data_IF_981707967033
#
_entry.id   IF_981707967033
#
_cell.length_a   1.000
_cell.length_b   1.000
_cell.length_c   1.000
_cell.angle_alpha   90.00
_cell.angle_beta   90.00
_cell.angle_gamma   90.00
#
_symmetry.space_group_name_H-M   'P 1'
#
loop_
_entity.id
_entity.type
_entity.pdbx_description
1 polymer ?
#
# COMPACT_ATOMS: atom_id res chain seq x y z
N UNK A 1 11.45 -16.88 -34.07
CA UNK A 1 12.51 -17.04 -32.76
C UNK A 1 13.03 -15.89 -31.88
N UNK A 2 13.69 -15.27 -31.80
CA UNK A 2 13.79 -14.28 -31.42
C UNK A 2 13.06 -13.03 -31.18
N UNK A 3 12.25 -12.59 -31.72
CA UNK A 3 10.87 -12.15 -31.58
C UNK A 3 10.03 -12.45 -30.27
N UNK A 4 9.34 -13.71 -30.67
CA UNK A 4 8.97 -14.39 -29.29
C UNK A 4 9.58 -14.25 -28.28
N UNK A 5 10.94 -14.98 -28.34
CA UNK A 5 11.67 -15.37 -27.20
C UNK A 5 11.98 -13.80 -26.41
N UNK A 6 11.84 -12.48 -27.07
CA UNK A 6 12.26 -11.43 -26.33
C UNK A 6 10.37 -10.89 -26.07
N UNK A 7 9.99 -10.97 -26.53
CA UNK A 7 8.22 -10.85 -25.68
C UNK A 7 7.90 -12.03 -24.50
N UNK A 8 8.24 -12.92 -24.88
CA UNK A 8 8.12 -13.55 -23.32
C UNK A 8 9.37 -13.39 -22.44
N UNK A 9 10.33 -13.17 -22.66
CA UNK A 9 11.17 -12.38 -21.59
C UNK A 9 10.90 -10.93 -20.96
N UNK A 10 10.62 -10.45 -21.74
CA UNK A 10 9.68 -8.81 -21.62
C UNK A 10 8.85 -9.80 -20.63
N UNK A 11 7.63 -10.37 -21.22
CA UNK A 11 6.61 -10.54 -19.87
C UNK A 11 7.23 -11.06 -18.33
N UNK A 12 7.97 -12.18 -18.82
CA UNK A 12 8.78 -12.54 -17.38
C UNK A 12 9.36 -11.77 -16.59
N UNK A 13 9.94 -11.00 -17.33
CA UNK A 13 10.76 -9.71 -16.55
C UNK A 13 9.75 -8.49 -16.01
N UNK A 14 8.52 -8.85 -16.74
CA UNK A 14 7.75 -7.88 -16.67
C UNK A 14 6.63 -7.85 -15.24
N UNK A 15 6.63 -9.59 -15.41
CA UNK A 15 5.30 -10.52 -14.02
C UNK A 15 6.87 -10.61 -13.21
N UNK A 16 8.07 -10.52 -13.35
CA UNK A 16 9.36 -10.37 -12.01
C UNK A 16 9.10 -9.28 -11.13
N UNK A 17 8.92 -7.93 -11.58
CA UNK A 17 8.70 -6.85 -10.78
C UNK A 17 7.97 -6.97 -10.10
N UNK A 18 6.43 -7.13 -10.52
CA UNK A 18 5.55 -6.88 -9.52
C UNK A 18 4.93 -7.90 -8.80
N UNK A 19 5.31 -9.05 -9.24
CA UNK A 19 6.00 -10.52 -7.93
C UNK A 19 6.99 -9.68 -6.74
N UNK A 20 7.89 -9.12 -7.17
CA UNK A 20 8.71 -8.60 -6.23
C UNK A 20 8.31 -7.04 -5.24
N UNK A 21 7.32 -6.72 -6.15
CA UNK A 21 6.91 -5.39 -5.66
C UNK A 21 5.47 -5.81 -4.21
N UNK A 22 4.97 -6.73 -4.75
CA UNK A 22 3.83 -7.81 -3.93
C UNK A 22 4.35 -8.22 -2.41
N UNK A 23 5.53 -9.23 -2.85
CA UNK A 23 6.54 -9.41 -1.54
C UNK A 23 6.77 -8.35 -0.82
N UNK A 24 7.18 -7.65 -1.29
CA UNK A 24 7.53 -5.86 -0.19
C UNK A 24 6.24 -5.72 0.03
N UNK A 25 5.57 -5.74 -0.17
CA UNK A 25 4.42 -5.04 0.05
C UNK A 25 3.42 -6.22 1.10
N UNK A 26 3.56 -7.29 1.11
CA UNK A 26 3.34 -8.38 2.25
C UNK A 26 4.39 -8.27 3.52
N UNK A 27 5.68 -7.88 3.37
CA UNK A 27 6.29 -7.85 4.28
C UNK A 27 6.57 -6.78 5.23
N UNK A 28 6.16 -5.51 3.96
CA UNK A 28 6.02 -4.24 5.04
C UNK A 28 4.53 -4.20 5.99
N UNK A 29 3.51 -5.45 5.35
CA UNK A 29 2.35 -5.53 6.28
C UNK A 29 2.68 -5.96 7.33
N UNK A 30 3.35 -7.28 7.47
CA UNK A 30 3.87 -7.99 8.17
C UNK A 30 4.37 -7.51 9.51
N UNK A 31 5.72 -6.37 8.97
CA UNK A 31 6.27 -5.44 9.74
C UNK A 31 5.18 -4.53 10.43
N UNK A 32 3.80 -3.80 9.80
CA UNK A 32 3.10 -2.88 10.26
C UNK A 32 2.18 -3.37 11.40
N UNK A 33 1.93 -4.70 11.09
CA UNK A 33 1.04 -5.13 12.22
C UNK A 33 1.46 -6.08 13.74
N UNK A 34 3.13 -5.80 13.86
CA UNK A 34 3.92 -6.15 14.56
C UNK A 34 4.35 -4.58 15.17
N UNK A 35 3.73 -3.57 14.64
CA UNK A 35 4.38 -2.41 14.94
C UNK A 35 3.45 -0.76 14.58
N UNK A 36 1.93 -1.60 15.33
CA UNK A 36 1.22 -0.70 14.79
C UNK A 36 1.13 1.13 14.32
N UNK A 37 1.89 1.53 15.36
CA UNK A 37 2.40 3.07 15.49
C UNK A 37 3.14 3.42 14.20
N UNK A 38 3.84 2.59 14.03
CA UNK A 38 5.33 2.96 12.99
C UNK A 38 4.36 3.63 11.73
N UNK A 39 3.59 3.27 11.42
CA UNK A 39 2.83 3.65 10.35
C UNK A 39 2.30 5.14 9.98
N UNK A 40 1.58 5.63 11.10
CA UNK A 40 1.60 7.38 11.44
C UNK A 40 2.95 8.11 11.45
N UNK A 41 4.02 7.15 12.22
CA UNK A 41 4.76 7.72 12.14
C UNK A 41 5.81 8.36 10.86
N UNK A 42 6.07 7.16 10.01
CA UNK A 42 6.27 7.52 8.98
C UNK A 42 5.64 8.17 7.84
N UNK A 43 4.26 8.35 7.59
CA UNK A 43 3.44 9.06 7.22
C UNK A 43 3.80 10.95 7.26
N UNK A 44 4.12 11.26 8.32
CA UNK A 44 4.50 11.93 8.81
C UNK A 44 5.63 12.68 8.50
N UNK A 45 6.54 11.67 8.89
CA UNK A 45 8.31 12.39 9.03
C UNK A 45 8.46 12.24 7.36
N UNK A 46 7.65 11.53 6.21
CA UNK A 46 7.87 11.62 5.04
C UNK A 46 7.32 12.55 4.17
N UNK A 47 6.48 13.26 4.67
CA UNK A 47 5.59 14.88 4.74
C UNK A 47 6.48 15.85 4.69
N UNK A 48 7.16 16.16 6.80
CA UNK A 48 8.32 16.72 6.83
C UNK A 48 9.59 16.71 6.10
N UNK A 49 9.57 16.24 6.33
CA UNK A 49 11.42 15.41 5.61
C UNK A 49 12.03 15.89 4.65
N UNK A 50 12.63 16.36 4.12
CA UNK A 50 13.10 16.36 2.52
C UNK A 50 13.68 15.40 2.30
N UNK A 51 14.02 14.58 0.98
CA UNK A 51 14.47 13.37 0.41
C UNK A 51 15.48 13.16 0.59
N UNK A 52 16.69 13.84 0.97
CA UNK A 52 18.38 13.63 1.41
C UNK A 52 18.54 13.73 2.57
N UNK A 53 17.16 14.53 3.83
CA UNK A 53 17.54 14.13 5.06
C UNK A 53 16.59 12.98 5.68
N UNK A 54 15.81 12.25 4.75
CA UNK A 54 14.99 10.70 5.61
C UNK A 54 15.85 10.05 6.00
N UNK A 55 15.42 9.46 6.97
CA UNK A 55 16.21 7.99 7.32
C UNK A 55 16.65 7.50 6.42
N UNK A 56 18.02 6.75 6.78
CA UNK A 56 18.78 5.83 5.79
C UNK A 56 17.73 4.24 5.25
N UNK A 57 17.36 4.03 6.12
CA UNK A 57 15.95 2.79 5.65
C UNK A 57 15.04 3.35 5.11
N UNK A 58 14.49 4.42 4.69
CA UNK A 58 13.68 4.76 3.70
C UNK A 58 13.94 5.11 2.54
N UNK A 59 15.64 5.74 2.23
CA UNK A 59 16.40 5.62 1.18
C UNK A 59 16.29 4.48 0.41
N UNK A 60 17.25 3.51 1.47
CA UNK A 60 17.36 2.27 1.27
C UNK A 60 16.05 1.35 0.22
N UNK A 61 15.00 1.56 1.07
CA UNK A 61 13.51 1.22 0.45
C UNK A 61 13.30 1.59 -1.17
N UNK A 62 13.32 3.20 -1.09
CA UNK A 62 12.89 3.92 -1.96
C UNK A 62 14.06 3.24 -2.83
N UNK A 63 15.47 3.34 -2.89
CA UNK A 63 16.59 3.24 -3.83
C UNK A 63 16.16 1.07 -4.30
N UNK A 64 15.83 0.38 -3.50
CA UNK A 64 15.54 -0.96 -3.96
C UNK A 64 14.35 -1.32 -4.68
N UNK A 65 13.55 -0.38 -4.79
CA UNK A 65 12.26 -0.51 -5.45
C UNK A 65 12.67 0.13 -6.81
N UNK A 66 13.16 1.26 -7.00
CA UNK A 66 13.92 1.92 -7.99
C UNK A 66 14.39 1.21 -8.87
N UNK A 67 15.37 0.69 -8.28
CA UNK A 67 16.56 -0.62 -9.21
C UNK A 67 15.97 -1.37 -9.40
N UNK A 68 15.00 -2.15 -9.23
CA UNK A 68 13.54 -3.28 -8.91
C UNK A 68 13.05 -2.91 -10.67
N UNK A 69 12.78 -1.53 -10.75
CA UNK A 69 12.09 -1.09 -12.04
C UNK A 69 12.76 -1.19 -12.74
N UNK A 70 14.14 -0.91 -12.37
CA UNK A 70 15.35 -0.45 -14.00
C UNK A 70 16.07 -1.23 -14.15
N UNK A 71 15.80 -2.19 -13.44
CA UNK A 71 16.77 -3.82 -13.93
C UNK A 71 15.29 -4.42 -14.48
N UNK A 72 14.55 -4.05 -14.47
CA UNK A 72 13.26 -4.68 -15.57
C UNK A 72 12.78 -4.00 -16.57
N UNK A 73 14.02 -3.13 -17.22
CA UNK A 73 13.92 -2.52 -18.33
C UNK A 73 13.14 -0.99 -18.46
N UNK A 74 12.25 -0.79 -17.36
CA UNK A 74 11.25 -0.01 -17.06
C UNK A 74 11.88 1.34 -17.62
N UNK A 75 11.47 2.72 -18.15
CA UNK A 75 11.95 4.16 -18.45
C UNK A 75 12.28 4.70 -17.19
N UNK A 76 13.28 5.91 -17.16
CA UNK A 76 13.10 6.43 -15.54
C UNK A 76 11.51 7.28 -15.27
N UNK A 77 11.13 7.67 -16.37
CA UNK A 77 9.82 8.29 -15.98
C UNK A 77 8.73 7.51 -15.17
N UNK A 78 8.44 6.22 -16.17
CA UNK A 78 7.79 5.02 -15.46
C UNK A 78 7.79 4.54 -14.58
N UNK A 79 9.45 4.66 -14.28
CA UNK A 79 9.82 3.98 -12.78
C UNK A 79 9.64 4.57 -11.79
N UNK A 80 9.31 6.14 -11.78
CA UNK A 80 9.26 7.10 -10.73
C UNK A 80 7.75 7.07 -10.63
N UNK A 81 6.91 7.15 -11.85
CA UNK A 81 5.43 6.96 -11.36
C UNK A 81 4.89 5.41 -10.98
N UNK A 82 5.28 4.34 -11.54
CA UNK A 82 5.23 2.75 -10.52
C UNK A 82 5.36 3.09 -9.21
N UNK A 83 6.78 3.58 -8.99
CA UNK A 83 7.21 3.76 -7.21
C UNK A 83 6.09 4.38 -6.77
N UNK A 84 6.02 5.77 -7.34
CA UNK A 84 4.78 6.81 -6.56
C UNK A 84 3.41 6.24 -6.04
N UNK A 85 3.26 5.24 -7.40
CA UNK A 85 2.07 4.34 -7.43
C UNK A 85 1.85 3.33 -6.21
N UNK A 86 3.06 2.96 -5.62
CA UNK A 86 3.09 1.42 -5.25
C UNK A 86 3.70 2.27 -3.52
N UNK A 87 4.18 3.41 -3.71
CA UNK A 87 4.27 3.74 -1.97
C UNK A 87 3.02 4.87 -1.64
N UNK A 88 2.34 5.32 -2.28
CA UNK A 88 0.81 5.64 -1.76
C UNK A 88 0.10 4.59 -1.76
N UNK A 89 -0.47 3.63 -2.61
CA UNK A 89 -1.10 2.36 -2.22
C UNK A 89 -0.75 1.60 -0.84
N UNK A 90 0.83 1.19 -0.84
CA UNK A 90 1.28 0.87 0.52
C UNK A 90 0.92 1.69 1.78
N UNK A 91 1.24 2.91 1.87
CA UNK A 91 1.49 3.57 3.00
C UNK A 91 -0.23 4.00 3.26
N UNK A 92 -0.70 4.04 2.19
CA UNK A 92 -2.66 4.05 2.08
C UNK A 92 -3.25 3.28 3.01
N UNK A 93 -2.95 2.14 2.28
CA UNK A 93 -3.72 0.50 2.87
C UNK A 93 -3.54 0.59 4.33
N UNK A 94 -2.29 0.63 4.53
CA UNK A 94 -1.56 0.39 5.56
C UNK A 94 -2.27 1.33 6.86
N UNK A 95 -2.70 2.42 6.33
CA UNK A 95 -3.25 3.75 6.89
C UNK A 95 -4.48 2.99 7.51
N UNK A 96 -4.95 2.62 6.73
CA UNK A 96 -6.94 1.67 6.59
C UNK A 96 -6.92 1.06 7.65
N UNK A 97 -5.78 0.10 7.25
CA UNK A 97 -5.78 -0.97 8.29
C UNK A 97 -5.60 -1.02 9.64
N UNK A 98 -4.82 -0.36 10.45
CA UNK A 98 -4.23 0.09 11.08
C UNK A 98 -5.04 1.02 11.84
N UNK A 99 -6.02 1.64 11.28
CA UNK A 99 -6.29 2.67 12.02
C UNK A 99 -7.34 2.40 13.50
N UNK A 100 -7.48 3.54 14.36
CA UNK A 100 -7.53 3.13 15.70
C UNK A 100 -9.30 3.03 15.33
N UNK A 101 -9.83 1.82 15.77
CA UNK A 101 -11.36 1.43 15.80
C UNK A 101 -12.44 1.09 16.76
N UNK A 102 -11.32 0.63 17.96
CA UNK A 102 -11.91 0.42 19.27
C UNK A 102 -11.85 1.58 19.83
N UNK A 103 -12.70 2.03 20.69
CA UNK A 103 -13.22 3.18 21.74
C UNK A 103 -12.42 2.61 23.19
N UNK A 104 -12.96 1.47 23.52
CA UNK A 104 -12.49 0.61 24.61
C UNK A 104 -12.44 -0.42 24.75
N UNK A 105 -10.96 -1.01 24.37
CA UNK A 105 -10.56 -2.53 24.52
C UNK A 105 -11.08 -3.48 24.89
N UNK A 106 -11.33 -3.02 26.20
CA UNK A 106 -11.68 -4.32 27.30
C UNK A 106 -13.05 -4.32 27.53
N UNK A 107 -13.76 -3.60 26.71
CA UNK A 107 -15.49 -3.44 27.32
C UNK A 107 -15.63 -5.04 26.09
N UNK A 108 -16.63 -6.22 27.03
CA UNK A 108 -16.95 -7.53 26.60
C UNK A 108 -17.87 -6.86 25.00
N UNK A 109 -18.80 -6.35 25.39
CA UNK A 109 -19.59 -5.59 24.42
C UNK A 109 -19.12 -5.04 23.03
N UNK A 110 -19.00 -6.14 21.61
CA UNK A 110 -18.29 -5.26 20.74
C UNK A 110 -19.06 -4.28 20.16
N UNK A 111 -20.09 -3.76 20.49
CA UNK A 111 -20.91 -2.45 20.05
C UNK A 111 -20.11 -1.22 21.34
N UNK A 112 -20.04 -1.69 22.19
CA UNK A 112 -19.77 -0.58 23.35
C UNK A 112 -18.25 -0.78 22.82
N UNK A 113 -17.56 -1.54 22.91
CA UNK A 113 -16.08 -1.39 22.32
C UNK A 113 -15.91 -0.32 21.35
N UNK A 114 -16.42 -0.68 20.28
CA UNK A 114 -16.73 0.55 19.21
C UNK A 114 -17.04 1.90 19.56
N UNK A 115 -17.81 2.02 20.68
CA UNK A 115 -18.17 3.47 20.94
C UNK A 115 -19.81 3.32 20.39
N UNK A 116 -20.17 2.80 19.58
CA UNK A 116 -21.09 2.80 19.27
C UNK A 116 -22.53 3.51 19.62
N UNK A 117 -22.43 3.58 20.84
CA UNK A 117 -22.97 4.05 21.63
C UNK A 117 -23.16 5.73 21.91
N UNK A 118 -22.18 6.49 21.20
CA UNK A 118 -21.50 7.62 21.42
C UNK A 118 -22.18 8.63 20.01
N UNK A 119 -22.42 7.44 18.66
CA UNK A 119 -22.77 7.79 17.48
C UNK A 119 -24.32 8.62 17.38
N UNK A 120 -24.38 9.62 17.25
CA UNK A 120 -26.10 9.56 16.93
C UNK A 120 -26.74 8.51 15.63
N UNK A 121 -27.50 8.10 16.10
CA UNK A 121 -27.95 6.64 15.20
C UNK A 121 -28.56 7.60 14.29
N UNK A 122 -29.56 8.66 14.52
CA UNK A 122 -30.47 9.16 13.60
C UNK A 122 -29.48 10.03 12.47
N UNK A 123 -28.37 10.67 12.73
CA UNK A 123 -27.37 11.18 12.07
C UNK A 123 -26.76 10.32 10.82
N UNK A 124 -26.18 9.37 11.91
CA UNK A 124 -25.26 9.08 11.15
C UNK A 124 -25.60 7.11 11.23
N UNK A 125 -26.67 6.89 10.35
CA UNK A 125 -27.16 5.56 9.94
C UNK A 125 -26.18 4.29 9.71
N UNK A 126 -25.87 4.63 8.34
CA UNK A 126 -24.86 4.00 7.70
C UNK A 126 -23.64 3.81 8.37
N UNK A 127 -22.99 4.57 9.05
CA UNK A 127 -21.72 4.49 9.60
C UNK A 127 -22.07 3.33 11.05
N UNK A 128 -22.63 3.90 11.74
CA UNK A 128 -23.01 3.03 12.97
C UNK A 128 -23.88 1.50 12.33
N UNK A 129 -23.89 1.35 10.86
CA UNK A 129 -24.73 -0.04 10.85
C UNK A 129 -23.06 -0.62 10.59
N UNK A 130 -22.48 -0.03 9.25
CA UNK A 130 -20.80 -0.93 9.05
C UNK A 130 -19.90 -0.79 9.70
N UNK A 131 -20.04 0.11 10.86
CA UNK A 131 -18.18 0.37 12.02
C UNK A 131 -17.73 -1.31 12.29
N UNK A 132 -18.67 -1.93 12.46
CA UNK A 132 -18.06 -3.26 12.79
C UNK A 132 -17.69 -4.27 11.91
N UNK A 133 -18.06 -4.09 10.28
CA UNK A 133 -17.39 -4.45 9.45
C UNK A 133 -16.31 -4.00 8.76
N UNK A 134 -16.39 -2.51 9.40
CA UNK A 134 -15.20 -1.34 9.35
C UNK A 134 -14.12 -2.04 10.07
N UNK A 135 -14.27 -2.48 11.13
CA UNK A 135 -13.45 -2.84 12.01
C UNK A 135 -12.56 -4.26 11.37
N UNK A 136 -13.39 -5.33 10.98
CA UNK A 136 -12.36 -5.73 10.19
C UNK A 136 -11.14 -5.72 9.52
N UNK A 137 -10.29 -6.24 9.83
CA UNK A 137 -9.23 -6.07 8.75
C UNK A 137 -9.28 -6.86 7.33
N UNK A 138 -8.85 -5.96 5.91
CA UNK A 138 -8.96 -6.74 4.53
C UNK A 138 -8.04 -7.38 4.82
N UNK A 139 -7.00 -7.53 5.23
CA UNK A 139 -5.67 -8.83 5.12
C UNK A 139 -5.02 -8.20 4.22
N UNK A 140 -4.19 -9.58 3.82
CA UNK A 140 -2.94 -9.54 2.97
C UNK A 140 -3.73 -9.85 1.62
N UNK A 141 -4.25 -10.97 1.42
CA UNK A 141 -5.53 -10.63 0.12
C UNK A 141 -5.96 -9.67 -0.55
N UNK A 142 -6.33 -9.09 -0.24
CA UNK A 142 -7.24 -7.62 -0.42
C UNK A 142 -6.19 -6.48 -0.70
N UNK A 143 -4.68 -6.30 0.29
CA UNK A 143 -3.72 -5.71 -0.12
C UNK A 143 -3.06 -6.12 -1.12
N UNK A 144 -2.99 -7.08 -1.71
CA UNK A 144 -2.10 -7.29 -2.92
C UNK A 144 -3.07 -7.68 -4.60
N UNK A 145 -3.97 -7.69 -4.12
CA UNK A 145 -5.42 -7.97 -5.17
C UNK A 145 -5.51 -6.44 -5.58
N UNK A 146 -5.76 -5.63 -4.92
CA UNK A 146 -5.64 -3.89 -5.38
C UNK A 146 -4.53 -3.50 -5.58
N UNK A 147 -3.27 -3.90 -4.76
CA UNK A 147 -1.86 -3.53 -5.62
C UNK A 147 -1.87 -3.81 -6.97
N UNK A 148 -1.84 -5.40 -7.48
CA UNK A 148 -1.98 -5.88 -8.60
C UNK A 148 -3.14 -5.10 -9.96
N UNK A 149 -4.02 -4.77 -9.28
CA UNK A 149 -5.03 -3.81 -10.11
C UNK A 149 -4.75 -2.41 -10.15
N UNK A 150 -3.80 -1.74 -9.46
CA UNK A 150 -3.33 -0.19 -9.74
C UNK A 150 -1.67 -0.33 -10.30
N UNK A 151 -1.14 -1.28 -10.24
CA UNK A 151 0.43 -1.84 -10.96
C UNK A 151 -0.23 -2.08 -12.60
N UNK A 152 -1.28 -2.92 -12.65
CA UNK A 152 -1.70 -2.85 -14.46
C UNK A 152 -2.14 -1.88 -14.52
N UNK A 153 -2.40 -0.95 -14.51
CA UNK A 153 -3.42 0.33 -14.45
C UNK A 153 -2.40 1.54 -15.03
N UNK A 154 -1.26 1.66 -13.98
CA UNK A 154 -0.44 2.32 -14.16
C UNK A 154 1.00 2.08 -15.06
N UNK A 155 1.28 0.75 -15.41
CA UNK A 155 2.01 0.15 -16.38
C UNK A 155 1.17 0.15 -17.46
N UNK A 156 0.00 0.87 -17.78
CA UNK A 156 -0.71 0.39 -18.91
C UNK A 156 -0.48 1.88 -19.88
N UNK A 157 -0.78 3.15 -19.10
CA UNK A 157 -0.54 4.27 -19.02
C UNK A 157 0.62 4.87 -19.47
N UNK A 158 1.42 4.36 -20.67
CA UNK A 158 2.35 5.40 -21.08
C UNK A 158 2.07 6.79 -21.80
N UNK A 159 1.74 7.69 -21.10
CA UNK A 159 2.06 8.86 -22.01
C UNK A 159 2.72 8.94 -23.02
N UNK A 160 2.34 8.48 -23.92
CA UNK A 160 3.55 8.79 -25.31
C UNK A 160 3.69 10.33 -25.11
N UNK A 161 4.71 10.66 -25.59
CA UNK A 161 5.29 11.71 -25.95
C UNK A 161 4.21 12.75 -26.95
N UNK A 162 3.69 13.84 -25.37
CA UNK A 162 3.91 15.01 -26.34
C UNK A 162 4.23 15.82 -25.62
#
# INVERSE_FOLDING_TARGET
>A
VGELEAVLGAGAARHGWRAELDRIARAAYAVALRHPHVVPLLATRLHATPLARRPAAVLAADERVLALLRDAGLGARQSVRLHRAFTAWLLGWLTVELRAMEDDPDEPDPAFRLGLHRMPARDLPRLRELAPLMAVRGGEEELSAGLDALLRRVSRSDPGVQ
#
